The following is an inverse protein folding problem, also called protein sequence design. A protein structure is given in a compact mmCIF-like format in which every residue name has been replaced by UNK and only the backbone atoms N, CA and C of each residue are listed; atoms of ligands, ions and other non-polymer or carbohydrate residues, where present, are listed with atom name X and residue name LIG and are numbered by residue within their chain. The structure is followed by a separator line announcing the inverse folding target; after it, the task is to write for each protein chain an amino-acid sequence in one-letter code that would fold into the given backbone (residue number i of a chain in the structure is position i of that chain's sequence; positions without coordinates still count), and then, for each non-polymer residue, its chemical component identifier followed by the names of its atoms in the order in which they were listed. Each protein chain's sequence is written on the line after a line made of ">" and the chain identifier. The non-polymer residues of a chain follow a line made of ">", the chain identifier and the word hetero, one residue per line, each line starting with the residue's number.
data_IF_725268795682
#
_entry.id   IF_725268795682
#
_cell.length_a   1.000
_cell.length_b   1.000
_cell.length_c   1.000
_cell.angle_alpha   90.00
_cell.angle_beta   90.00
_cell.angle_gamma   90.00
#
_symmetry.space_group_name_H-M   'P 1'
#
loop_
_entity.id
_entity.type
_entity.pdbx_description
1 polymer ?
#
# COMPACT_ATOMS: atom_id res chain seq x y z
N UNK A 1 35.15 -30.55 20.44
CA UNK A 1 35.12 -28.91 20.27
C UNK A 1 34.12 -28.77 21.35
N UNK A 2 35.12 -28.14 22.06
CA UNK A 2 34.10 -27.04 23.42
C UNK A 2 33.34 -25.93 22.91
N UNK A 3 32.12 -25.35 22.86
CA UNK A 3 31.81 -24.44 22.49
C UNK A 3 32.52 -23.45 22.85
N UNK A 4 33.65 -22.44 21.48
CA UNK A 4 34.33 -21.50 21.81
C UNK A 4 33.51 -20.74 22.08
N UNK A 5 33.27 -20.18 23.36
CA UNK A 5 32.83 -19.01 23.88
C UNK A 5 33.76 -18.22 23.60
N UNK A 6 33.01 -17.13 22.79
CA UNK A 6 34.16 -16.10 22.67
C UNK A 6 34.14 -14.90 23.56
N UNK A 7 35.29 -14.68 23.99
CA UNK A 7 35.64 -13.95 25.23
C UNK A 7 34.89 -12.24 24.92
N UNK A 8 34.49 -11.54 25.78
CA UNK A 8 34.64 -10.25 25.84
C UNK A 8 35.78 -10.01 24.98
N UNK A 9 37.32 -9.94 25.85
CA UNK A 9 38.23 -10.11 25.12
C UNK A 9 38.47 -10.17 23.60
N UNK A 10 38.26 -11.40 23.11
CA UNK A 10 37.98 -11.85 21.69
C UNK A 10 37.35 -11.43 20.55
N UNK A 11 36.51 -10.12 20.93
CA UNK A 11 36.09 -8.95 20.25
C UNK A 11 37.08 -7.88 19.59
N UNK A 12 36.75 -7.55 18.29
CA UNK A 12 37.49 -6.76 17.95
C UNK A 12 36.71 -5.25 18.14
N UNK A 13 38.06 -4.41 18.66
CA UNK A 13 38.15 -2.86 19.35
C UNK A 13 36.96 -1.98 19.27
N UNK A 14 36.45 -2.19 17.84
CA UNK A 14 35.51 -1.14 17.41
C UNK A 14 34.29 -1.60 17.48
N UNK A 15 33.74 -2.87 18.14
CA UNK A 15 32.69 -3.79 18.22
C UNK A 15 32.63 -3.89 19.78
N UNK A 16 33.77 -3.43 20.80
CA UNK A 16 32.81 -3.40 21.94
C UNK A 16 31.62 -2.77 22.35
N UNK A 17 30.97 -3.12 23.31
CA UNK A 17 30.15 -2.18 23.77
C UNK A 17 30.08 -2.08 25.54
N UNK A 18 29.25 -1.46 26.28
CA UNK A 18 29.78 -0.92 27.53
C UNK A 18 29.19 -2.28 28.50
N UNK A 19 29.28 -3.22 28.12
CA UNK A 19 28.90 -4.53 28.50
C UNK A 19 29.95 -5.62 28.38
N UNK A 20 30.35 -5.53 27.48
CA UNK A 20 31.76 -6.30 26.92
C UNK A 20 32.70 -5.85 27.83
N UNK A 21 32.61 -4.43 28.31
CA UNK A 21 34.12 -4.04 29.19
C UNK A 21 33.53 -4.10 30.77
N UNK A 22 32.63 -4.37 31.39
CA UNK A 22 31.96 -5.37 32.30
C UNK A 22 32.43 -6.72 32.38
N UNK A 23 32.34 -7.47 31.37
CA UNK A 23 32.24 -9.01 31.33
C UNK A 23 33.78 -9.24 31.08
N UNK A 24 34.60 -8.49 31.00
CA UNK A 24 36.08 -7.94 30.73
C UNK A 24 36.73 -7.82 32.19
N UNK A 25 35.93 -6.83 32.85
CA UNK A 25 36.11 -6.65 34.27
C UNK A 25 35.74 -7.50 35.52
N UNK A 26 35.14 -8.36 34.71
CA UNK A 26 34.01 -9.52 35.66
C UNK A 26 35.42 -10.92 35.44
N UNK A 27 35.90 -11.13 35.05
CA UNK A 27 37.18 -12.44 33.98
C UNK A 27 38.12 -11.81 35.13
N UNK A 28 38.56 -10.32 34.74
CA UNK A 28 39.93 -9.85 35.46
C UNK A 28 39.93 -9.97 36.74
N UNK A 29 38.53 -9.22 37.38
CA UNK A 29 38.35 -10.04 38.76
C UNK A 29 38.42 -11.20 39.52
N UNK A 30 38.44 -12.15 38.86
CA UNK A 30 38.28 -13.69 39.09
C UNK A 30 39.79 -14.32 38.85
N UNK A 31 40.80 -13.48 38.10
CA UNK A 31 42.16 -14.02 37.70
C UNK A 31 42.63 -13.32 39.14
N UNK A 32 42.65 -11.90 39.51
CA UNK A 32 42.95 -11.26 40.65
C UNK A 32 42.84 -11.82 41.87
N UNK A 33 41.68 -12.42 41.86
CA UNK A 33 41.32 -13.19 43.10
C UNK A 33 42.13 -14.49 43.46
N UNK A 34 42.59 -15.48 42.16
CA UNK A 34 43.25 -16.74 42.23
C UNK A 34 44.35 -16.52 42.31
N UNK A 35 45.10 -14.82 42.41
CA UNK A 35 46.37 -14.51 42.67
C UNK A 35 46.78 -14.51 44.14
N UNK A 36 45.58 -12.84 44.61
CA UNK A 36 45.40 -13.27 45.79
C UNK A 36 45.23 -14.37 46.86
N UNK A 37 44.51 -15.51 46.39
CA UNK A 37 44.56 -16.65 47.06
C UNK A 37 45.92 -17.47 47.31
N UNK A 38 46.53 -17.36 46.27
CA UNK A 38 47.98 -18.15 46.20
C UNK A 38 49.12 -17.24 46.86
N UNK A 39 49.20 -15.80 46.51
CA UNK A 39 50.06 -14.64 46.71
C UNK A 39 50.72 -14.11 47.82
N UNK A 40 49.12 -14.14 47.85
CA UNK A 40 48.81 -12.67 49.08
C UNK A 40 48.08 -11.35 48.34
N UNK A 41 47.83 -10.15 48.86
CA UNK A 41 46.72 -9.27 48.51
C UNK A 41 48.06 -8.19 47.82
N UNK A 42 49.10 -8.10 48.43
CA UNK A 42 50.20 -7.19 48.55
C UNK A 42 50.87 -6.91 46.92
N UNK A 43 50.66 -7.90 46.48
CA UNK A 43 51.66 -7.63 44.72
C UNK A 43 50.50 -7.30 44.01
N UNK A 44 49.14 -6.88 44.51
CA UNK A 44 48.41 -6.16 43.39
C UNK A 44 47.38 -4.99 44.19
N UNK A 45 47.53 -4.32 45.26
CA UNK A 45 47.58 -3.29 45.95
C UNK A 45 48.01 -1.88 44.96
N UNK A 46 48.92 -2.27 44.58
CA UNK A 46 49.54 -1.33 43.65
C UNK A 46 49.13 -1.26 41.50
N UNK A 47 48.63 -2.25 41.56
CA UNK A 47 47.93 -2.69 40.05
C UNK A 47 46.56 -3.16 39.95
N UNK A 48 45.47 -3.05 40.89
CA UNK A 48 43.85 -2.83 40.36
C UNK A 48 43.58 -2.01 40.39
N UNK A 49 43.81 -0.89 40.98
CA UNK A 49 43.33 0.70 40.82
C UNK A 49 43.62 1.16 39.43
N UNK A 50 45.24 0.66 38.90
CA UNK A 50 45.35 1.37 37.44
C UNK A 50 44.71 0.04 36.41
N UNK A 51 44.22 -1.15 36.53
CA UNK A 51 43.56 -1.51 35.97
C UNK A 51 42.19 -0.77 35.88
N UNK A 52 41.53 -1.01 37.05
CA UNK A 52 40.35 0.04 36.92
C UNK A 52 39.97 1.05 36.33
N UNK A 53 41.20 2.20 36.22
CA UNK A 53 41.30 2.88 35.57
C UNK A 53 41.64 2.93 34.07
N UNK A 54 42.18 1.99 33.69
CA UNK A 54 41.85 1.24 32.28
C UNK A 54 40.57 1.00 32.19
N UNK A 55 39.56 0.42 32.63
CA UNK A 55 38.75 -0.29 32.03
C UNK A 55 37.80 1.18 32.25
N UNK A 56 37.64 2.26 33.66
CA UNK A 56 37.09 3.10 33.21
C UNK A 56 37.25 3.94 31.77
N UNK A 57 38.55 3.65 31.35
CA UNK A 57 38.78 4.66 30.53
C UNK A 57 38.15 3.62 28.69
N UNK A 58 38.31 2.60 29.01
CA UNK A 58 37.60 1.26 27.89
C UNK A 58 35.82 2.30 27.77
N UNK A 59 35.08 2.15 28.86
CA UNK A 59 34.00 2.47 28.87
C UNK A 59 33.71 3.66 28.48
N UNK A 60 34.59 4.74 29.01
CA UNK A 60 34.05 5.60 27.86
C UNK A 60 34.44 6.32 26.87
N UNK A 61 35.44 5.32 26.38
CA UNK A 61 35.44 5.23 24.78
C UNK A 61 34.44 5.09 24.44
N UNK A 62 33.90 3.66 24.76
CA UNK A 62 33.20 3.00 23.52
C UNK A 62 32.03 3.95 23.93
N UNK A 63 31.49 4.18 25.02
CA UNK A 63 30.17 5.02 25.46
C UNK A 63 30.32 6.23 24.31
N UNK A 64 30.97 7.09 24.13
CA UNK A 64 31.48 8.22 23.25
C UNK A 64 31.46 7.59 21.74
N UNK A 65 32.02 6.30 21.73
CA UNK A 65 32.01 5.61 20.09
C UNK A 65 30.29 5.63 19.66
N UNK A 66 29.54 5.18 20.82
CA UNK A 66 28.03 4.96 20.38
C UNK A 66 27.41 6.23 20.32
N UNK A 67 27.61 6.99 21.22
CA UNK A 67 26.76 8.14 20.98
C UNK A 67 27.46 9.47 19.72
N UNK A 68 28.77 8.86 19.13
CA UNK A 68 29.04 9.31 17.85
C UNK A 68 28.49 9.08 16.84
N UNK A 69 28.35 7.19 17.00
CA UNK A 69 27.55 6.46 15.66
C UNK A 69 25.87 7.48 15.50
N UNK A 70 25.74 7.04 16.63
CA UNK A 70 24.04 8.09 16.63
C UNK A 70 24.01 9.43 16.31
N UNK A 71 24.91 10.32 16.62
CA UNK A 71 24.86 11.25 15.67
C UNK A 71 25.32 11.33 14.76
N UNK A 72 26.12 10.46 13.68
CA UNK A 72 25.99 10.24 12.65
C UNK A 72 25.03 9.85 11.61
N UNK A 73 24.33 8.85 12.31
CA UNK A 73 22.53 8.72 11.72
C UNK A 73 21.91 9.54 11.76
N UNK A 74 21.64 9.99 12.87
CA UNK A 74 20.83 11.49 12.45
C UNK A 74 21.16 12.39 11.94
N UNK A 75 22.78 12.48 11.50
CA UNK A 75 23.02 13.43 10.43
C UNK A 75 22.13 13.25 8.61
N UNK A 76 22.57 11.49 8.77
CA UNK A 76 22.31 10.88 7.51
C UNK A 76 20.61 10.70 7.37
N UNK A 77 20.13 10.68 8.48
CA UNK A 77 18.00 11.22 8.46
C UNK A 77 17.82 12.23 8.34
N UNK A 78 18.59 13.46 8.88
CA UNK A 78 18.31 14.97 8.51
C UNK A 78 18.99 14.70 7.32
N UNK A 79 19.39 15.11 6.57
CA UNK A 79 19.93 14.85 5.44
C UNK A 79 19.09 14.19 4.45
N UNK A 80 18.64 12.99 4.66
CA UNK A 80 17.38 12.65 3.96
C UNK A 80 16.35 13.45 4.20
N UNK A 81 15.80 14.09 5.06
CA UNK A 81 14.62 14.77 5.21
C UNK A 81 14.68 16.22 4.45
N UNK A 82 16.05 16.51 4.92
CA UNK A 82 15.88 17.80 3.52
C UNK A 82 16.10 17.25 2.59
N UNK A 83 16.58 16.34 1.91
CA UNK A 83 16.11 16.09 0.04
C UNK A 83 14.61 16.11 0.03
N UNK A 84 14.09 15.26 0.61
CA UNK A 84 12.36 14.63 0.74
C UNK A 84 12.00 16.15 0.74
N UNK A 85 12.33 16.97 1.50
CA UNK A 85 11.64 18.05 1.58
C UNK A 85 12.43 18.96 0.55
N UNK A 86 13.00 18.97 -0.43
CA UNK A 86 13.32 19.40 -1.84
C UNK A 86 12.37 19.02 -2.68
N UNK A 87 12.27 17.80 -3.01
CA UNK A 87 12.00 16.92 -4.06
C UNK A 87 10.22 17.25 -4.22
N UNK A 88 10.21 17.20 -2.61
CA UNK A 88 8.49 17.65 -2.69
C UNK A 88 8.45 18.80 -2.85
N UNK A 89 8.86 19.91 -2.75
CA UNK A 89 9.33 21.46 -3.52
C UNK A 89 8.86 21.37 -5.01
N UNK A 90 10.19 20.78 -5.41
CA UNK A 90 10.02 20.49 -6.86
C UNK A 90 9.20 19.89 -7.52
N UNK A 91 8.49 18.74 -6.71
CA UNK A 91 6.74 18.05 -7.46
C UNK A 91 5.66 19.63 -7.63
N UNK A 92 5.63 19.94 -6.07
CA UNK A 92 4.85 20.89 -6.11
C UNK A 92 4.78 22.01 -6.85
N UNK A 93 6.02 22.39 -7.19
CA UNK A 93 6.11 23.64 -8.46
C UNK A 93 5.87 23.07 -10.03
N UNK A 94 5.74 21.64 -10.27
CA UNK A 94 5.60 21.17 -11.37
C UNK A 94 4.37 21.34 -11.75
N UNK A 95 3.30 20.66 -10.85
CA UNK A 95 2.02 20.35 -10.96
C UNK A 95 1.14 21.84 -10.64
N UNK A 96 1.72 22.46 -9.88
CA UNK A 96 1.29 24.48 -9.87
C UNK A 96 1.88 24.84 -11.44
N UNK A 97 2.77 24.62 -12.10
CA UNK A 97 3.05 24.84 -13.30
C UNK A 97 1.98 24.05 -14.49
N UNK A 98 1.92 22.91 -14.17
CA UNK A 98 0.93 22.19 -15.03
C UNK A 98 -0.47 22.93 -14.55
N UNK A 99 -0.60 22.55 -13.68
CA UNK A 99 -2.30 23.75 -13.44
C UNK A 99 -2.09 25.13 -13.99
N UNK A 100 -1.28 25.84 -14.41
CA UNK A 100 -1.17 27.25 -14.82
C UNK A 100 -1.46 26.73 -16.26
N UNK A 101 -0.52 25.72 -16.38
CA UNK A 101 -0.88 26.06 -18.25
C UNK A 101 -2.28 25.65 -18.58
N UNK A 102 -2.54 24.28 -17.99
CA UNK A 102 -4.17 23.94 -18.28
C UNK A 102 -5.05 24.97 -17.91
N UNK A 103 -4.98 25.93 -17.27
CA UNK A 103 -6.28 27.34 -16.92
C UNK A 103 -5.88 28.13 -18.43
N UNK A 104 -4.33 28.54 -18.46
CA UNK A 104 -4.06 29.20 -19.55
C UNK A 104 -4.54 28.35 -20.94
N UNK A 105 -4.32 27.29 -21.22
CA UNK A 105 -5.55 26.57 -22.14
C UNK A 105 -6.66 26.12 -21.84
N UNK A 106 -7.68 25.96 -21.00
CA UNK A 106 -8.52 26.23 -21.08
C UNK A 106 -9.41 27.62 -21.13
N UNK A 107 -8.65 28.99 -20.53
CA UNK A 107 -9.25 30.35 -20.94
C UNK A 107 -9.16 30.99 -22.13
N UNK A 108 -8.23 29.81 -23.30
CA UNK A 108 -8.07 30.22 -24.71
C UNK A 108 -9.22 29.38 -25.36
N UNK A 109 -9.21 28.48 -24.86
CA UNK A 109 -10.50 27.65 -25.98
C UNK A 109 -11.99 28.21 -25.42
N UNK A 110 -12.25 29.07 -23.94
CA UNK A 110 -13.43 29.33 -23.59
C UNK A 110 -13.26 31.06 -24.53
N UNK A 111 -12.17 31.64 -24.56
CA UNK A 111 -12.22 32.82 -25.77
C UNK A 111 -12.61 32.35 -26.92
N UNK A 112 -12.39 31.01 -27.97
CA UNK A 112 -12.41 30.91 -29.16
C UNK A 112 -13.72 30.53 -29.20
N UNK A 113 -14.67 29.82 -28.36
CA UNK A 113 -16.03 29.27 -28.00
C UNK A 113 -16.76 30.29 -27.90
N UNK A 114 -16.29 31.53 -27.21
CA UNK A 114 -17.38 32.76 -26.84
C UNK A 114 -16.79 33.37 -28.24
N UNK A 115 -15.81 33.39 -29.15
CA UNK A 115 -15.70 34.21 -30.08
C UNK A 115 -16.26 33.55 -31.25
N UNK A 116 -16.60 32.51 -31.51
CA UNK A 116 -17.69 31.85 -32.34
C UNK A 116 -18.55 31.80 -32.28
N UNK A 117 -19.37 31.58 -30.69
CA UNK A 117 -21.03 31.73 -30.44
C UNK A 117 -21.02 33.50 -31.25
N UNK A 118 -20.55 34.52 -31.06
CA UNK A 118 -20.68 35.71 -31.17
C UNK A 118 -20.53 35.67 -33.01
N UNK A 119 -19.59 35.26 -33.67
CA UNK A 119 -19.95 34.76 -34.73
C UNK A 119 -20.99 34.17 -35.71
N UNK A 120 -21.60 33.01 -35.28
CA UNK A 120 -22.78 32.90 -35.07
C UNK A 120 -24.30 33.32 -34.24
N UNK A 121 -23.89 34.36 -33.48
CA UNK A 121 -25.02 35.03 -33.54
C UNK A 121 -25.18 36.26 -34.63
N UNK A 122 -23.99 36.93 -35.00
CA UNK A 122 -24.16 38.04 -36.02
C UNK A 122 -24.18 37.34 -37.56
N UNK A 123 -23.98 35.73 -37.43
CA UNK A 123 -24.34 34.98 -38.74
C UNK A 123 -26.12 34.60 -39.26
N UNK A 124 -26.83 34.62 -37.98
CA UNK A 124 -28.19 33.96 -37.76
C UNK A 124 -28.58 35.37 -37.77
N UNK A 125 -28.26 36.50 -37.03
CA UNK A 125 -28.90 37.86 -37.61
C UNK A 125 -29.25 38.42 -39.06
N UNK A 126 -27.50 38.08 -39.52
CA UNK A 126 -27.81 38.72 -41.14
C UNK A 126 -28.24 37.58 -41.90
N UNK A 127 -28.74 36.05 -41.47
CA UNK A 127 -29.59 35.27 -42.21
C UNK A 127 -31.07 35.74 -42.13
N UNK A 128 -31.32 36.28 -41.05
CA UNK A 128 -33.02 36.56 -40.25
C UNK A 128 -33.50 37.41 -41.31
N UNK A 129 -32.71 38.23 -41.12
CA UNK A 129 -32.61 39.82 -41.83
C UNK A 129 -32.98 39.43 -43.31
N UNK A 130 -31.65 38.57 -44.41
CA UNK A 130 -32.01 37.90 -45.72
C UNK A 130 -32.83 37.03 -45.70
N UNK A 131 -33.41 36.48 -45.09
CA UNK A 131 -34.69 35.69 -45.03
C UNK A 131 -35.78 36.47 -45.40
N UNK A 132 -35.88 37.32 -44.29
CA UNK A 132 -37.10 38.17 -44.74
C UNK A 132 -37.25 39.15 -45.66
N UNK A 133 -36.30 39.63 -46.24
CA UNK A 133 -36.53 39.82 -47.62
C UNK A 133 -36.48 39.28 -48.47
N UNK A 134 -35.93 37.69 -48.65
CA UNK A 134 -36.32 36.62 -49.56
C UNK A 134 -37.74 36.16 -49.69
N UNK A 135 -38.34 36.11 -48.27
CA UNK A 135 -39.97 35.67 -47.94
C UNK A 135 -40.99 36.62 -48.92
N UNK A 136 -40.35 37.99 -49.08
CA UNK A 136 -41.34 39.28 -49.17
C UNK A 136 -41.19 39.13 -50.93
N UNK A 137 -40.09 38.48 -51.72
CA UNK A 137 -39.78 38.51 -52.87
C UNK A 137 -40.02 36.79 -53.77
N UNK A 138 -39.83 35.43 -53.06
CA UNK A 138 -40.40 34.50 -53.29
C UNK A 138 -41.55 34.12 -53.56
N UNK A 139 -42.39 34.69 -52.69
CA UNK A 139 -43.93 34.51 -52.74
C UNK A 139 -45.05 34.64 -53.87
N UNK A 140 -44.11 35.61 -54.59
CA UNK A 140 -45.09 36.04 -55.54
C UNK A 140 -44.29 34.55 -57.35
N UNK A 141 -42.83 34.32 -56.85
CA UNK A 141 -42.44 33.51 -58.01
C UNK A 141 -42.65 32.37 -58.12
N UNK A 142 -42.72 31.70 -56.94
CA UNK A 142 -42.60 30.00 -56.80
C UNK A 142 -43.68 29.39 -57.45
N UNK A 143 -44.78 29.67 -56.69
CA UNK A 143 -46.78 29.53 -57.09
C UNK A 143 -46.48 29.21 -58.39
N UNK A 144 -46.09 30.06 -59.53
CA UNK A 144 -46.38 30.27 -60.93
C UNK A 144 -45.67 29.15 -61.38
N UNK A 145 -44.64 28.71 -60.93
CA UNK A 145 -43.70 27.47 -61.82
C UNK A 145 -43.62 26.43 -61.18
N UNK A 146 -44.19 25.69 -60.07
CA UNK A 146 -44.77 24.68 -59.65
C UNK A 146 -45.70 23.55 -60.63
N UNK A 147 -46.48 23.81 -61.18
CA UNK A 147 -47.61 23.88 -61.89
C UNK A 147 -46.66 23.18 -63.35
N UNK A 148 -45.87 23.35 -63.84
CA UNK A 148 -45.41 23.28 -65.40
C UNK A 148 -44.10 22.37 -65.12
N UNK A 149 -43.89 21.54 -64.38
CA UNK A 149 -42.70 20.23 -64.36
C UNK A 149 -43.21 19.25 -66.28
N UNK A 150 -42.06 19.72 -66.60
CA UNK A 150 -41.97 18.84 -67.83
C UNK A 150 -41.81 17.23 -67.57
N UNK A 151 -41.95 16.83 -68.65
CA UNK A 151 -41.70 15.25 -68.68
C UNK A 151 -39.96 14.88 -68.50
N UNK A 152 -39.10 15.24 -69.00
CA UNK A 152 -37.82 15.68 -68.97
C UNK A 152 -37.22 16.34 -67.47
N UNK A 153 -38.41 16.96 -67.01
CA UNK A 153 -37.84 17.07 -65.20
C UNK A 153 -38.21 16.18 -63.87
N UNK A 154 -39.27 15.52 -64.30
CA UNK A 154 -40.33 14.43 -63.65
C UNK A 154 -38.72 12.77 -63.75
N UNK A 155 -38.59 12.88 -65.22
CA UNK A 155 -37.44 11.95 -65.93
C UNK A 155 -36.19 11.99 -65.37
N UNK A 156 -35.87 13.87 -64.54
CA UNK A 156 -34.41 13.57 -63.92
C UNK A 156 -34.92 13.51 -62.54
N UNK A 157 -36.01 14.02 -61.74
CA UNK A 157 -36.10 13.83 -60.30
C UNK A 157 -36.55 12.57 -60.17
N UNK A 158 -37.08 11.45 -61.48
CA UNK A 158 -36.74 9.91 -61.04
C UNK A 158 -35.33 9.93 -60.96
N UNK A 159 -34.38 10.27 -61.95
CA UNK A 159 -33.26 9.92 -61.81
C UNK A 159 -32.07 10.18 -60.83
N UNK A 160 -32.41 11.28 -60.15
CA UNK A 160 -31.88 12.03 -59.17
C UNK A 160 -32.53 11.30 -57.71
N UNK A 161 -33.62 10.91 -57.15
CA UNK A 161 -34.21 9.74 -56.49
C UNK A 161 -33.49 8.16 -56.49
N UNK A 162 -33.36 7.57 -57.92
CA UNK A 162 -33.08 6.72 -58.01
C UNK A 162 -31.00 6.45 -58.26
N UNK A 163 -30.86 7.68 -57.73
CA UNK A 163 -29.13 7.99 -57.44
C UNK A 163 -29.28 7.89 -55.77
N UNK A 164 -29.79 8.89 -55.25
CA UNK A 164 -30.41 8.95 -53.83
C UNK A 164 -30.48 8.18 -53.12
N UNK A 165 -31.32 7.11 -53.72
CA UNK A 165 -32.08 5.67 -53.02
C UNK A 165 -30.72 4.63 -52.92
N UNK A 166 -29.59 4.52 -53.85
CA UNK A 166 -28.30 3.97 -53.80
C UNK A 166 -27.64 4.67 -53.03
N UNK A 167 -26.94 6.06 -52.70
CA UNK A 167 -26.49 6.53 -52.00
C UNK A 167 -27.04 6.44 -50.30
N UNK A 168 -28.34 6.51 -50.13
CA UNK A 168 -28.58 5.75 -48.55
C UNK A 168 -28.39 4.07 -48.23
N UNK A 169 -28.42 3.71 -49.73
CA UNK A 169 -28.22 2.11 -49.43
C UNK A 169 -26.59 1.95 -49.58
N UNK A 170 -25.76 2.71 -49.83
CA UNK A 170 -24.46 2.69 -49.82
C UNK A 170 -23.83 3.30 -48.31
N UNK A 171 -24.15 4.43 -48.28
CA UNK A 171 -24.30 4.89 -46.79
C UNK A 171 -24.25 3.30 -45.72
N UNK A 172 -25.50 3.03 -45.47
CA UNK A 172 -25.97 1.93 -44.75
C UNK A 172 -24.56 0.44 -44.68
N UNK A 173 -24.38 0.02 -46.03
CA UNK A 173 -23.57 -0.70 -46.03
C UNK A 173 -22.29 -0.07 -45.19
N UNK A 174 -22.06 1.38 -45.37
CA UNK A 174 -20.78 1.90 -44.94
C UNK A 174 -20.79 1.81 -43.56
N UNK A 175 -21.82 2.24 -42.89
CA UNK A 175 -22.43 2.46 -41.52
C UNK A 175 -21.90 0.81 -40.92
N UNK A 176 -22.25 -0.50 -41.61
CA UNK A 176 -22.30 -1.93 -41.41
C UNK A 176 -20.82 -2.21 -41.13
N UNK A 177 -20.23 -1.40 -42.03
CA UNK A 177 -18.78 -1.62 -42.23
C UNK A 177 -17.83 -1.17 -40.92
N UNK A 178 -18.15 -0.22 -40.75
CA UNK A 178 -17.97 1.03 -39.71
C UNK A 178 -17.91 0.16 -38.36
N UNK A 179 -19.73 -0.32 -37.84
CA UNK A 179 -19.86 -1.16 -36.96
C UNK A 179 -18.52 -2.41 -36.81
N UNK A 180 -18.83 -3.11 -37.42
CA UNK A 180 -17.92 -4.58 -37.85
C UNK A 180 -16.13 -3.35 -37.23
N UNK A 181 -15.83 -2.58 -38.33
CA UNK A 181 -14.52 -2.39 -37.92
C UNK A 181 -14.08 -1.58 -36.40
N UNK A 182 -15.65 -1.25 -35.64
CA UNK A 182 -15.06 -0.72 -34.29
C UNK A 182 -15.26 -2.05 -33.08
N UNK A 183 -15.66 -3.07 -33.94
CA UNK A 183 -16.21 -4.65 -32.62
C UNK A 183 -14.16 -5.11 -33.22
N UNK A 184 -13.68 -5.09 -34.09
CA UNK A 184 -12.46 -5.67 -34.12
C UNK A 184 -11.12 -4.71 -33.93
N UNK A 185 -11.62 -3.57 -33.26
CA UNK A 185 -10.89 -2.43 -32.67
C UNK A 185 -10.79 -2.63 -31.37
N UNK A 186 -11.69 -3.04 -30.85
CA UNK A 186 -12.41 -3.01 -29.33
C UNK A 186 -11.89 -4.56 -29.02
N UNK A 187 -11.74 -5.53 -29.56
CA UNK A 187 -11.31 -7.19 -29.47
C UNK A 187 -9.78 -6.93 -29.74
N UNK A 188 -8.88 -6.12 -30.64
CA UNK A 188 -7.87 -6.23 -30.56
C UNK A 188 -7.36 -5.22 -29.36
N UNK A 189 -8.07 -4.06 -28.83
CA UNK A 189 -7.86 -3.48 -27.70
C UNK A 189 -7.45 -4.61 -26.36
N UNK A 190 -8.45 -5.36 -26.06
CA UNK A 190 -8.93 -6.83 -25.21
C UNK A 190 -8.05 -7.70 -25.21
N UNK A 191 -7.07 -7.96 -26.87
CA UNK A 191 -6.12 -8.94 -26.92
C UNK A 191 -4.63 -8.27 -26.14
N UNK A 192 -4.84 -6.96 -26.39
CA UNK A 192 -3.45 -6.02 -26.09
C UNK A 192 -3.47 -5.68 -24.79
N UNK A 193 -4.64 -6.10 -23.75
CA UNK A 193 -4.80 -6.31 -22.74
C UNK A 193 -4.25 -7.60 -21.67
N UNK A 194 -5.08 -8.21 -22.18
CA UNK A 194 -4.91 -9.89 -22.13
C UNK A 194 -2.87 -10.27 -22.48
N UNK A 195 -2.40 -9.88 -23.23
CA UNK A 195 -1.59 -10.35 -23.45
C UNK A 195 -0.42 -9.32 -22.40
N UNK A 196 -0.65 -7.81 -21.96
CA UNK A 196 0.16 -7.36 -21.09
C UNK A 196 -0.29 -8.46 -19.71
N UNK A 197 -1.01 -8.04 -19.20
CA UNK A 197 -1.61 -9.19 -17.97
C UNK A 197 -0.66 -10.37 -17.90
N UNK A 198 -0.39 -11.16 -19.30
CA UNK A 198 0.03 -12.53 -19.43
C UNK A 198 1.39 -12.17 -19.30
N UNK A 199 2.35 -11.05 -20.03
CA UNK A 199 3.52 -10.82 -19.54
C UNK A 199 4.03 -10.41 -18.07
N UNK A 200 3.46 -9.86 -17.49
CA UNK A 200 3.02 -9.70 -16.04
C UNK A 200 3.14 -10.80 -15.25
N UNK A 201 1.88 -11.69 -15.09
CA UNK A 201 2.09 -12.90 -14.82
C UNK A 201 3.53 -14.01 -14.99
N UNK A 202 3.82 -13.64 -15.86
CA UNK A 202 4.77 -14.81 -16.60
C UNK A 202 6.17 -13.96 -15.68
N UNK A 203 6.30 -13.16 -15.69
CA UNK A 203 7.35 -12.30 -14.79
C UNK A 203 7.37 -12.54 -13.43
N UNK A 204 6.00 -12.35 -12.54
CA UNK A 204 6.23 -12.52 -11.50
C UNK A 204 6.27 -14.12 -10.99
N UNK A 205 5.88 -14.78 -12.29
CA UNK A 205 5.92 -16.45 -11.94
C UNK A 205 7.52 -16.17 -11.88
N UNK A 206 8.27 -15.80 -13.32
CA UNK A 206 9.85 -16.14 -12.92
C UNK A 206 10.54 -15.55 -11.69
N UNK A 207 10.05 -14.77 -11.16
CA UNK A 207 10.52 -13.84 -10.13
C UNK A 207 10.03 -14.50 -8.35
N UNK A 208 8.94 -15.56 -8.81
CA UNK A 208 8.57 -16.48 -7.78
C UNK A 208 9.99 -17.97 -7.25
N UNK A 209 9.97 -18.38 -9.29
CA UNK A 209 10.75 -19.52 -9.53
C UNK A 209 12.51 -18.97 -9.13
N UNK A 210 13.06 -17.97 -9.19
CA UNK A 210 13.87 -18.04 -8.66
C UNK A 210 13.60 -17.28 -7.39
N UNK A 211 13.08 -16.39 -6.65
CA UNK A 211 13.02 -16.86 -5.12
C UNK A 211 13.01 -18.26 -4.73
N UNK A 212 12.16 -18.96 -5.12
CA UNK A 212 12.31 -20.30 -5.27
C UNK A 212 13.09 -21.14 -5.02
N UNK A 213 14.15 -21.01 -6.19
CA UNK A 213 15.45 -21.88 -6.25
C UNK A 213 16.55 -21.14 -5.41
N UNK A 214 16.26 -20.05 -4.97
CA UNK A 214 17.48 -19.38 -3.46
C UNK A 214 17.09 -20.22 -2.39
N UNK A 215 16.19 -20.22 -2.15
CA UNK A 215 15.35 -21.00 -0.77
C UNK A 215 15.81 -22.63 -0.59
N UNK A 216 15.81 -23.08 -1.82
CA UNK A 216 15.74 -24.40 -2.32
C UNK A 216 17.72 -24.38 -1.65
N UNK A 217 18.56 -23.72 -2.73
CA UNK A 217 20.20 -23.43 -1.70
C UNK A 217 20.72 -23.33 -0.91
N UNK A 218 19.77 -22.27 -0.45
CA UNK A 218 19.46 -21.98 1.20
C UNK A 218 19.83 -22.96 2.15
N UNK A 219 18.77 -23.76 2.12
CA UNK A 219 17.95 -25.08 2.59
C UNK A 219 19.16 -26.40 2.55
N UNK A 220 19.71 -26.47 1.48
CA UNK A 220 20.87 -27.18 1.20
C UNK A 220 21.93 -27.09 1.53
N UNK A 221 22.64 -25.49 1.51
CA UNK A 221 23.47 -24.85 2.55
C UNK A 221 23.69 -25.44 3.93
N UNK A 222 22.13 -25.04 4.72
CA UNK A 222 21.82 -25.46 5.80
C UNK A 222 21.96 -26.72 6.65
N UNK A 223 21.49 -27.73 5.52
CA UNK A 223 21.08 -29.57 6.08
C UNK A 223 22.73 -29.71 5.73
N UNK A 224 23.73 -29.46 4.71
CA UNK A 224 24.90 -29.82 4.47
C UNK A 224 25.95 -29.52 5.73
N UNK A 225 25.55 -28.15 6.35
CA UNK A 225 26.23 -27.65 7.76
C UNK A 225 25.81 -28.37 8.75
N UNK A 226 24.56 -28.96 8.59
CA UNK A 226 24.08 -29.66 9.93
C UNK A 226 24.59 -31.18 10.03
N UNK A 227 24.85 -31.47 8.39
CA UNK A 227 25.36 -33.18 8.46
C UNK A 227 26.71 -33.15 8.88
N UNK A 228 27.15 -32.01 8.42
CA UNK A 228 28.92 -31.68 8.60
C UNK A 228 29.19 -31.70 10.59
N UNK A 229 28.39 -31.14 11.11
CA UNK A 229 28.23 -30.65 12.35
C UNK A 229 28.13 -31.81 13.60
N UNK A 230 26.58 -33.17 12.56
CA UNK A 230 26.98 -34.08 13.36
C UNK A 230 28.19 -34.79 12.56
N UNK A 231 28.65 -34.71 11.63
CA UNK A 231 30.10 -35.68 11.54
C UNK A 231 30.91 -35.18 12.56
N UNK A 232 31.24 -34.02 12.99
CA UNK A 232 32.17 -33.14 14.10
C UNK A 232 31.46 -34.04 15.16
N UNK A 233 30.36 -33.68 15.98
CA UNK A 233 29.98 -34.41 16.79
C UNK A 233 30.28 -36.37 17.12
N UNK A 234 29.88 -37.12 16.16
CA UNK A 234 30.20 -38.63 16.20
C UNK A 234 31.71 -38.31 15.99
N UNK A 235 32.69 -37.82 15.71
CA UNK A 235 34.04 -38.21 15.70
C UNK A 235 34.30 -37.46 17.04
N UNK A 236 34.03 -36.33 17.78
CA UNK A 236 34.13 -35.92 19.06
C UNK A 236 34.09 -37.02 19.95
N UNK A 237 32.75 -37.77 19.52
CA UNK A 237 32.24 -38.62 20.59
C UNK A 237 32.74 -40.04 20.43
N UNK A 238 33.77 -40.23 19.62
CA UNK A 238 34.31 -41.02 19.56
C UNK A 238 35.98 -40.84 19.95
N UNK A 239 36.25 -39.73 19.78
CA UNK A 239 37.34 -39.71 20.59
C UNK A 239 37.95 -39.32 22.42
N UNK A 240 36.14 -38.87 22.64
CA UNK A 240 36.00 -39.07 24.08
C UNK A 240 35.95 -40.68 24.47
N UNK A 241 35.01 -41.51 23.86
CA UNK A 241 35.63 -42.84 23.97
C UNK A 241 36.81 -43.16 23.79
N UNK A 242 37.62 -42.88 23.33
CA UNK A 242 39.03 -43.70 23.10
C UNK A 242 39.75 -43.16 24.34
N UNK A 243 40.17 -41.65 24.95
CA UNK A 243 40.43 -41.42 26.11
C UNK A 243 39.62 -41.70 27.24
N UNK A 244 38.68 -42.48 27.13
CA UNK A 244 37.92 -43.01 28.48
C UNK A 244 38.95 -44.19 28.49
N UNK A 245 39.07 -44.99 27.41
CA UNK A 245 39.60 -46.01 27.91
C UNK A 245 41.26 -46.16 28.00
N UNK A 246 41.69 -44.98 27.32
CA UNK A 246 43.21 -45.30 27.88
C UNK A 246 43.29 -44.56 29.18
N UNK A 247 42.26 -43.94 29.50
CA UNK A 247 42.58 -43.35 31.22
C UNK A 247 41.98 -44.60 32.00
N UNK A 248 40.98 -45.35 31.63
CA UNK A 248 40.97 -46.60 32.35
C UNK A 248 42.28 -47.57 32.23
N UNK A 249 42.73 -48.20 31.17
CA UNK A 249 43.83 -48.60 30.78
C UNK A 249 45.06 -47.55 32.29
N UNK A 250 45.34 -46.70 32.18
CA UNK A 250 46.36 -46.08 32.79
C UNK A 250 45.98 -45.74 33.84
N UNK A 251 44.94 -46.24 34.85
CA UNK A 251 44.22 -47.11 35.75
C UNK A 251 44.68 -47.58 36.37
N UNK A 252 44.25 -48.76 35.63
CA UNK A 252 44.49 -50.49 35.94
C UNK A 252 46.14 -50.92 35.81
N UNK A 253 46.78 -50.29 35.53
CA UNK A 253 47.80 -50.24 35.28
C UNK A 253 48.66 -49.27 36.68
N UNK A 254 48.14 -48.64 37.08
CA UNK A 254 48.68 -47.37 38.52
C UNK A 254 47.72 -48.49 39.64
N UNK A 255 46.87 -49.11 39.60
CA UNK A 255 46.40 -50.39 40.39
C UNK A 255 47.39 -51.53 40.35
N UNK A 256 47.76 -52.22 38.99
CA UNK A 256 48.79 -53.04 39.54
C UNK A 256 50.35 -52.92 40.03
N UNK A 257 50.80 -51.63 39.22
CA UNK A 257 51.67 -50.81 39.90
C UNK A 257 52.17 -50.94 41.95
N UNK A 258 50.65 -50.25 41.87
CA UNK A 258 50.62 -50.46 43.74
C UNK A 258 50.15 -51.74 44.55
N UNK A 259 49.57 -52.97 43.53
CA UNK A 259 49.79 -54.31 43.83
C UNK A 259 50.90 -54.69 43.89
N UNK A 260 51.65 -54.27 42.99
CA UNK A 260 53.43 -54.95 42.84
C UNK A 260 53.82 -54.54 44.27
N UNK A 261 54.16 -52.85 44.67
CA UNK A 261 54.09 -51.86 45.49
C UNK A 261 54.75 -52.99 46.96
N UNK A 262 52.95 -53.14 47.15
CA UNK A 262 52.26 -53.57 47.89
C UNK A 262 52.80 -55.21 48.48
N UNK A 263 53.03 -55.58 47.45
CA UNK A 263 53.82 -56.85 47.80
C UNK A 263 55.43 -57.16 48.29
N UNK A 264 55.88 -56.21 48.35
CA UNK A 264 56.76 -55.74 48.55
C UNK A 264 56.99 -55.76 50.38
N UNK A 265 56.25 -55.60 51.12
CA UNK A 265 55.79 -55.72 52.34
C UNK A 265 54.75 -56.52 53.26
N UNK A 266 54.78 -57.80 53.72
CA UNK A 266 53.98 -59.05 53.76
C UNK A 266 52.92 -58.91 54.97
N UNK A 267 51.86 -59.70 54.37
CA UNK A 267 50.84 -59.99 55.38
C UNK A 267 50.24 -59.40 56.17
N UNK A 268 48.69 -59.06 56.63
CA UNK A 268 47.72 -61.20 56.10
C UNK A 268 46.56 -60.33 55.61
N UNK A 269 45.99 -61.09 55.10
CA UNK A 269 43.98 -61.31 54.94
C UNK A 269 43.62 -62.18 56.31
N UNK A 270 42.13 -61.96 56.23
CA UNK A 270 41.58 -62.99 55.75
C UNK A 270 40.18 -62.99 55.04
N UNK A 271 39.87 -63.79 54.58
CA UNK A 271 38.42 -64.21 54.24
C UNK A 271 37.40 -63.77 53.63
N UNK A 272 36.42 -64.21 52.80
CA UNK A 272 34.96 -64.07 52.53
C UNK A 272 33.57 -64.46 53.00
N UNK A 273 32.47 -63.80 53.29
CA UNK A 273 31.53 -64.81 52.67
C UNK A 273 30.87 -64.62 51.49
N UNK A 274 30.75 -64.93 50.43
CA UNK A 274 28.92 -65.97 50.25
C UNK A 274 27.80 -65.01 50.04
N UNK A 275 27.69 -64.54 48.47
CA UNK A 275 26.62 -65.25 47.53
C UNK A 275 24.91 -64.86 48.66
N UNK A 276 24.49 -63.78 47.60
CA UNK A 276 22.98 -64.02 47.19
C UNK A 276 22.29 -63.39 46.13
N UNK A 277 21.64 -63.43 45.89
CA UNK A 277 20.01 -63.37 44.46
C UNK A 277 19.98 -62.12 44.68
N UNK A 278 19.81 -61.04 43.69
CA UNK A 278 18.97 -59.82 43.46
C UNK A 278 18.90 -59.92 41.63
N UNK A 279 17.38 -59.57 41.52
CA UNK A 279 16.78 -58.89 40.43
C UNK A 279 17.33 -57.62 39.97
N UNK A 280 17.14 -57.08 38.75
CA UNK A 280 17.40 -56.22 37.92
C UNK A 280 16.10 -55.08 38.38
N UNK A 281 16.13 -53.92 38.73
CA UNK A 281 15.89 -53.23 37.53
C UNK A 281 16.25 -52.37 36.77
N UNK A 282 16.34 -51.91 35.25
CA UNK A 282 16.89 -51.05 34.50
C UNK A 282 16.22 -49.71 34.92
N UNK A 283 16.96 -48.48 35.18
CA UNK A 283 16.68 -47.36 35.51
C UNK A 283 17.51 -46.20 35.06
N UNK A 284 16.93 -45.72 33.82
CA UNK A 284 17.51 -44.80 32.48
C UNK A 284 17.58 -43.45 33.40
N UNK A 285 18.16 -42.89 34.33
CA UNK A 285 18.03 -41.50 34.89
C UNK A 285 18.51 -40.47 33.51
N UNK A 286 17.88 -39.87 33.01
CA UNK A 286 18.10 -38.73 31.89
C UNK A 286 18.68 -37.67 32.25
N UNK A 287 19.06 -37.09 32.20
CA UNK A 287 19.42 -35.51 32.52
C UNK A 287 18.48 -34.55 31.58
N UNK A 288 17.95 -33.52 31.97
CA UNK A 288 16.91 -33.15 30.85
C UNK A 288 17.66 -32.22 30.04
N UNK A 289 17.07 -32.89 28.74
CA UNK A 289 17.06 -31.92 27.46
C UNK A 289 16.21 -31.04 27.07
N UNK A 290 16.24 -30.10 27.18
CA UNK A 290 15.03 -29.42 26.79
C UNK A 290 15.19 -28.37 25.33
N UNK A 291 15.44 -29.46 24.16
CA UNK A 291 14.64 -29.49 23.10
C UNK A 291 14.00 -30.57 22.70
N UNK A 292 12.78 -30.81 22.58
CA UNK A 292 11.89 -31.45 22.02
C UNK A 292 11.79 -31.02 20.23
N UNK A 293 11.93 -32.09 19.58
CA UNK A 293 12.11 -31.86 18.20
C UNK A 293 10.51 -31.90 17.62
N UNK A 294 10.24 -30.79 17.01
CA UNK A 294 9.23 -30.90 16.28
C UNK A 294 9.21 -31.31 14.78
N UNK A 295 8.77 -33.24 15.20
CA UNK A 295 8.80 -34.11 14.22
C UNK A 295 7.54 -34.60 13.83
N UNK A 296 6.57 -34.61 13.12
CA UNK A 296 5.59 -35.50 12.61
C UNK A 296 4.04 -35.16 13.36
N UNK A 297 3.24 -34.63 12.57
CA UNK A 297 1.58 -34.45 12.60
C UNK A 297 1.33 -35.47 11.41
N UNK A 298 0.68 -36.57 11.63
CA UNK A 298 0.17 -37.31 10.70
C UNK A 298 -1.09 -36.72 9.71
N UNK A 299 -1.38 -35.83 9.84
CA UNK A 299 -3.18 -35.35 9.20
C UNK A 299 -2.76 -34.65 8.18
N UNK A 300 -1.57 -34.05 7.76
CA UNK A 300 -1.04 -32.86 6.64
C UNK A 300 -0.34 -33.28 5.57
N UNK A 301 -0.70 -34.79 5.09
CA UNK A 301 -0.41 -35.35 3.77
C UNK A 301 -1.84 -36.12 3.23
N UNK A 302 -3.09 -35.99 3.11
CA UNK A 302 -3.90 -36.25 1.81
C UNK A 302 -4.63 -35.34 1.77
N UNK A 303 -3.98 -34.36 0.55
CA UNK A 303 -4.52 -34.07 -1.05
C UNK A 303 -3.48 -33.34 -1.97
N UNK A 304 -2.84 -34.08 -2.58
CA UNK A 304 -1.91 -34.33 -4.15
C UNK A 304 -1.96 -35.14 -4.82
N UNK A 305 -3.39 -35.85 -4.85
CA UNK A 305 -3.51 -36.65 -6.15
C UNK A 305 -4.73 -36.70 -6.93
N UNK A 306 -4.79 -35.54 -7.72
CA UNK A 306 -5.70 -35.48 -9.02
C UNK A 306 -4.98 -34.10 -9.95
N UNK A 307 -5.02 -34.64 -10.86
CA UNK A 307 -5.07 -33.93 -12.35
C UNK A 307 -6.45 -33.76 -12.73
N UNK A 308 -7.26 -33.05 -13.04
CA UNK A 308 -7.70 -33.40 -14.73
C UNK A 308 -7.22 -32.25 -15.64
N UNK A 309 -7.57 -32.69 -16.71
CA UNK A 309 -7.07 -31.32 -17.91
C UNK A 309 -8.50 -30.77 -18.51
N UNK A 310 -8.60 -30.17 -19.41
CA UNK A 310 -9.73 -30.06 -20.62
C UNK A 310 -10.94 -29.28 -20.34
N UNK A 311 -11.25 -28.66 -21.02
CA UNK A 311 -12.19 -27.72 -22.25
C UNK A 311 -12.61 -28.76 -23.48
N UNK A 312 -13.70 -29.05 -23.69
CA UNK A 312 -15.08 -27.59 -23.83
C UNK A 312 -16.20 -28.13 -23.94
N UNK A 313 -17.23 -27.59 -23.81
CA UNK A 313 -18.25 -27.58 -24.70
C UNK A 313 -19.67 -27.97 -24.55
N UNK A 314 -20.66 -27.38 -24.60
CA UNK A 314 -22.04 -27.22 -24.39
C UNK A 314 -23.06 -28.48 -25.04
N UNK A 315 -24.51 -28.21 -24.22
CA UNK A 315 -25.92 -28.60 -25.27
C UNK A 315 -26.55 -28.41 -24.16
N UNK A 316 -27.81 -28.24 -25.19
CA UNK A 316 -29.50 -27.72 -24.38
C UNK A 316 -30.16 -28.84 -23.95
N UNK A 317 -30.94 -28.76 -22.92
CA UNK A 317 -32.47 -29.15 -22.92
C UNK A 317 -32.68 -28.90 -22.14
N UNK A 318 -34.52 -28.59 -21.77
CA UNK A 318 -35.67 -28.05 -21.31
C UNK A 318 -35.50 -29.59 -20.21
N UNK A 319 -36.09 -29.54 -19.10
CA UNK A 319 -38.01 -29.66 -19.34
C UNK A 319 -37.91 -29.15 -17.68
N UNK A 320 -39.85 -28.63 -17.17
CA UNK A 320 -40.19 -28.13 -16.48
C UNK A 320 -40.65 -29.15 -15.15
N UNK A 321 -40.97 -28.41 -14.11
CA UNK A 321 -42.18 -28.37 -13.57
C UNK A 321 -42.45 -27.37 -12.29
N UNK A 322 -43.75 -27.42 -11.36
CA UNK A 322 -43.96 -26.23 -10.84
C UNK A 322 -44.49 -26.40 -9.30
N UNK A 323 -43.44 -25.68 -8.19
CA UNK A 323 -44.62 -24.97 -7.34
C UNK A 323 -43.67 -23.91 -6.35
N UNK A 324 -44.42 -22.98 -6.12
CA UNK A 324 -45.33 -22.16 -6.14
C UNK A 324 -46.09 -21.77 -5.24
N UNK A 325 -45.78 -20.58 -4.80
CA UNK A 325 -46.56 -19.90 -4.01
C UNK A 325 -46.02 -17.94 -4.25
N UNK A 326 -46.12 -16.87 -4.63
CA UNK A 326 -47.55 -16.06 -4.11
C UNK A 326 -47.35 -15.78 -2.66
N UNK A 327 -48.11 -13.89 -2.49
CA UNK A 327 -48.27 -13.03 -3.17
C UNK A 327 -47.54 -11.74 -2.58
N UNK A 328 -48.31 -10.33 -3.02
CA UNK A 328 -49.35 -9.66 -3.68
C UNK A 328 -49.23 -8.56 -4.20
N UNK A 329 -49.86 -8.03 -4.65
CA UNK A 329 -49.92 -6.26 -4.93
C UNK A 329 -49.36 -6.32 -6.21
N UNK A 330 -49.93 -6.16 -7.33
CA UNK A 330 -51.41 -5.81 -7.40
C UNK A 330 -52.02 -4.38 -7.11
N UNK A 331 -52.03 -3.01 -8.33
CA UNK A 331 -52.83 -2.47 -8.62
C UNK A 331 -52.10 -1.66 -9.85
N UNK A 332 -52.40 -2.29 -10.83
CA UNK A 332 -53.91 -2.11 -11.98
C UNK A 332 -53.73 -1.11 -12.79
N UNK A 333 -52.89 -1.07 -13.83
CA UNK A 333 -52.83 0.00 -15.45
C UNK A 333 -54.34 -0.94 -15.95
N UNK A 334 -55.33 0.32 -16.11
CA UNK A 334 -56.77 0.13 -16.66
C UNK A 334 -57.17 0.79 -16.65
N UNK A 335 -57.24 1.33 -17.85
CA UNK A 335 -58.58 2.38 -18.66
C UNK A 335 -58.53 2.64 -20.24
N UNK A 336 -58.54 2.00 -20.96
CA UNK A 336 -59.11 2.52 -22.69
C UNK A 336 -60.15 1.81 -23.24
N UNK A 337 -61.03 2.95 -24.08
CA UNK A 337 -61.80 3.11 -25.08
C UNK A 337 -62.98 4.37 -23.94
N UNK A 338 -62.85 5.24 -24.98
CA UNK A 338 -64.42 5.27 -25.36
C UNK A 338 -64.29 6.51 -26.31
N UNK A 339 -65.32 6.16 -27.66
CA UNK A 339 -65.20 7.78 -27.83
C UNK A 339 -64.62 8.07 -29.15
N UNK A 340 -64.56 8.27 -30.52
CA UNK A 340 -63.48 9.08 -31.49
C UNK A 340 -65.25 9.93 -31.97
N UNK A 341 -65.15 11.16 -32.37
CA UNK A 341 -65.86 11.57 -33.39
C UNK A 341 -64.95 12.96 -34.00
N UNK A 342 -64.81 13.28 -35.43
CA UNK A 342 -63.94 13.89 -36.08
C UNK A 342 -64.53 15.83 -35.67
N UNK A 343 -63.66 16.64 -35.61
CA UNK A 343 -63.18 18.10 -36.10
C UNK A 343 -62.22 18.60 -35.98
N UNK A 344 -61.53 19.19 -37.23
CA UNK A 344 -60.51 20.18 -37.26
C UNK A 344 -60.70 21.30 -36.45
N UNK A 345 -59.31 21.97 -35.64
CA UNK A 345 -59.09 23.45 -36.28
C UNK A 345 -57.83 23.62 -35.43
N UNK A 346 -57.21 24.70 -35.78
CA UNK A 346 -55.80 24.87 -35.56
C UNK A 346 -54.81 25.16 -34.45
N UNK A 347 -53.96 25.43 -33.86
CA UNK A 347 -52.57 26.67 -33.66
C UNK A 347 -52.64 26.06 -31.98
N UNK A 348 -51.52 26.27 -31.34
CA UNK A 348 -50.55 26.65 -30.54
C UNK A 348 -50.98 26.74 -28.49
N UNK A 349 -50.66 25.60 -28.27
CA UNK A 349 -49.98 25.25 -27.05
C UNK A 349 -48.90 24.15 -26.78
N UNK A 350 -47.61 24.32 -28.01
CA UNK A 350 -46.63 23.14 -27.92
C UNK A 350 -45.04 23.97 -27.21
N UNK A 351 -45.03 24.92 -26.56
CA UNK A 351 -43.97 25.56 -26.14
C UNK A 351 -43.73 25.74 -24.63
N UNK A 352 -44.21 24.04 -23.59
CA UNK A 352 -43.81 24.07 -22.53
C UNK A 352 -43.49 22.91 -22.38
N UNK A 353 -42.92 21.64 -22.59
CA UNK A 353 -42.01 20.37 -22.27
C UNK A 353 -41.12 20.12 -22.56
N UNK A 354 -40.08 21.41 -23.46
CA UNK A 354 -38.77 21.15 -23.82
C UNK A 354 -37.50 21.31 -22.22
N UNK A 355 -37.88 21.42 -20.95
CA UNK A 355 -37.16 21.59 -20.36
C UNK A 355 -37.14 20.32 -18.96
N UNK A 356 -37.88 18.99 -19.80
CA UNK A 356 -37.97 17.75 -18.38
C UNK A 356 -36.21 17.08 -19.07
N UNK A 357 -35.71 16.56 -18.76
CA UNK A 357 -34.46 15.71 -18.73
C UNK A 357 -35.13 14.04 -19.08
N UNK A 358 -35.84 13.93 -19.87
CA UNK A 358 -36.24 12.47 -20.33
C UNK A 358 -35.15 12.14 -20.78
N UNK A 359 -34.78 11.25 -19.68
CA UNK A 359 -33.66 9.83 -19.46
C UNK A 359 -34.01 8.73 -20.08
N UNK A 360 -33.20 7.77 -20.41
CA UNK A 360 -33.84 6.76 -20.88
C UNK A 360 -34.15 5.47 -19.79
N UNK A 361 -34.71 4.35 -19.77
CA UNK A 361 -34.95 3.26 -18.30
C UNK A 361 -33.42 2.38 -18.76
N UNK A 362 -32.44 2.87 -19.46
CA UNK A 362 -30.96 2.73 -19.72
C UNK A 362 -30.16 3.44 -19.18
N UNK A 363 -29.73 4.79 -19.18
CA UNK A 363 -29.35 6.05 -18.22
C UNK A 363 -29.58 5.67 -17.06
N UNK A 364 -31.04 5.62 -16.80
CA UNK A 364 -31.28 5.79 -15.28
C UNK A 364 -30.60 4.23 -14.72
N UNK A 365 -30.44 3.11 -15.22
CA UNK A 365 -29.91 1.90 -14.62
C UNK A 365 -28.13 2.18 -14.43
N UNK A 366 -27.99 2.77 -15.49
CA UNK A 366 -26.55 3.12 -15.58
C UNK A 366 -25.62 4.21 -14.37
N UNK A 367 -26.56 5.48 -14.63
CA UNK A 367 -26.27 6.38 -13.34
C UNK A 367 -26.84 5.77 -11.86
N UNK A 368 -27.79 4.55 -11.99
CA UNK A 368 -27.97 3.84 -10.40
C UNK A 368 -26.61 2.79 -9.99
N UNK A 369 -26.10 2.51 -11.15
CA UNK A 369 -25.04 1.57 -11.03
C UNK A 369 -23.55 2.45 -10.57
N UNK A 370 -23.78 3.33 -11.38
CA UNK A 370 -22.42 4.43 -11.45
C UNK A 370 -22.38 4.93 -9.81
N UNK A 371 -23.95 5.24 -9.14
CA UNK A 371 -24.06 6.04 -8.06
C UNK A 371 -23.50 4.59 -6.95
N UNK A 372 -24.38 3.50 -7.14
CA UNK A 372 -23.41 2.47 -6.38
C UNK A 372 -22.10 1.74 -6.26
N UNK A 373 -21.25 2.09 -7.08
CA UNK A 373 -20.25 1.61 -7.54
C UNK A 373 -19.03 2.98 -6.90
N UNK A 374 -19.72 4.17 -6.95
CA UNK A 374 -19.11 5.26 -6.14
C UNK A 374 -19.43 4.92 -4.58
N UNK A 375 -20.35 4.75 -4.21
CA UNK A 375 -20.75 4.29 -2.43
C UNK A 375 -19.92 3.45 -2.13
N UNK A 376 -19.79 2.49 -3.15
CA UNK A 376 -18.82 1.74 -2.55
C UNK A 376 -17.13 2.22 -2.08
N UNK A 377 -16.63 2.64 -3.35
CA UNK A 377 -15.61 3.66 -3.42
C UNK A 377 -15.41 4.75 -2.21
N UNK A 378 -16.74 5.35 -2.27
CA UNK A 378 -16.45 6.46 -1.06
C UNK A 378 -16.53 5.63 0.63
N UNK A 379 -17.36 4.39 0.86
CA UNK A 379 -16.91 3.75 1.60
C UNK A 379 -15.17 3.24 2.04
N UNK A 380 -14.87 2.65 1.03
CA UNK A 380 -13.18 1.86 1.10
C UNK A 380 -12.48 3.34 1.69
N UNK A 381 -12.49 4.42 0.93
CA UNK A 381 -12.09 5.62 1.40
C UNK A 381 -12.10 6.10 2.45
N UNK A 382 -13.77 6.12 3.18
CA UNK A 382 -13.87 6.25 4.47
C UNK A 382 -13.36 5.28 5.47
N UNK A 383 -12.93 4.11 4.98
CA UNK A 383 -12.56 2.95 6.02
C UNK A 383 -10.85 3.25 5.86
N UNK A 384 -9.99 3.66 4.84
CA UNK A 384 -8.86 4.28 4.50
C UNK A 384 -8.67 5.60 5.51
N UNK A 385 -9.14 6.25 5.32
CA UNK A 385 -9.78 7.70 6.09
C UNK A 385 -9.61 7.26 7.43
N UNK A 386 -9.99 6.49 8.27
CA UNK A 386 -10.38 5.91 9.49
C UNK A 386 -9.62 5.17 9.83
N UNK A 387 -8.72 4.09 9.00
CA UNK A 387 -7.69 3.36 9.87
C UNK A 387 -6.04 4.55 9.66
N UNK A 388 -5.67 5.25 8.56
CA UNK A 388 -5.04 6.67 8.87
C UNK A 388 -5.49 7.30 10.06
N UNK A 389 -6.45 7.72 10.46
CA UNK A 389 -6.62 8.72 11.48
C UNK A 389 -6.16 7.68 12.62
N UNK A 390 -6.57 6.68 12.62
CA UNK A 390 -6.12 5.95 13.73
C UNK A 390 -4.83 5.33 14.33
N UNK A 391 -4.51 5.57 13.54
CA UNK A 391 -3.14 5.47 13.23
C UNK A 391 -1.97 6.12 14.01
N UNK A 392 -2.44 7.84 13.09
CA UNK A 392 -1.71 9.15 13.77
C UNK A 392 -2.21 9.06 15.10
N UNK A 393 -3.09 8.39 15.69
CA UNK A 393 -3.66 8.41 17.12
C UNK A 393 -3.32 7.31 18.13
N UNK A 394 -2.74 6.30 17.58
CA UNK A 394 -1.59 5.67 18.41
C UNK A 394 -0.51 6.09 18.47
N UNK A 395 0.43 6.50 17.30
CA UNK A 395 1.74 7.23 17.58
C UNK A 395 1.59 8.75 18.89
N UNK A 396 0.61 9.41 18.54
CA UNK A 396 0.56 10.46 19.88
C UNK A 396 0.60 10.29 20.70
N UNK A 397 -0.60 8.69 21.24
CA UNK A 397 -0.31 8.47 22.71
C UNK A 397 0.80 8.04 23.46
N UNK A 398 1.90 8.34 23.26
CA UNK A 398 2.94 7.69 23.14
C UNK A 398 4.18 9.04 24.07
N UNK A 399 4.01 10.42 23.40
CA UNK A 399 4.81 11.65 23.60
C UNK A 399 4.06 12.58 24.09
N UNK A 400 3.45 12.37 25.37
CA UNK A 400 3.00 13.89 26.11
C UNK A 400 3.60 14.22 26.98
N UNK A 401 5.17 15.07 26.82
CA UNK A 401 5.75 16.01 27.35
C UNK A 401 5.66 17.39 26.84
N UNK A 402 4.91 18.04 27.36
CA UNK A 402 4.88 19.04 26.80
C UNK A 402 5.41 20.01 26.73
N UNK A 403 6.19 20.44 25.43
CA UNK A 403 6.85 22.19 25.95
C UNK A 403 6.49 23.12 24.41
N UNK A 404 6.28 24.09 24.68
CA UNK A 404 5.84 24.76 23.32
C UNK A 404 6.61 25.63 22.28
N UNK A 405 6.20 25.18 20.73
CA UNK A 405 6.75 25.88 20.01
C UNK A 405 7.10 27.65 19.71
N UNK A 406 8.26 28.29 19.90
CA UNK A 406 8.21 29.31 19.43
C UNK A 406 7.56 29.89 17.74
N UNK A 407 6.82 30.78 17.79
CA UNK A 407 6.53 31.38 16.63
C UNK A 407 7.59 31.75 15.06
N UNK A 408 7.49 31.13 14.02
CA UNK A 408 8.00 31.24 13.16
C UNK A 408 7.72 32.75 12.57
N UNK A 409 8.75 33.73 11.81
CA UNK A 409 8.44 35.00 11.47
C UNK A 409 8.57 34.68 9.90
N UNK A 410 7.34 35.05 9.18
CA UNK A 410 7.01 35.76 7.78
C UNK A 410 7.74 36.92 7.53
N UNK A 411 8.19 36.86 6.28
CA UNK A 411 8.91 38.48 6.17
C UNK A 411 7.57 38.97 5.53
N UNK A 412 6.73 40.08 5.95
CA UNK A 412 6.23 41.44 4.91
C UNK A 412 6.48 42.66 5.73
N UNK A 413 6.96 43.69 4.73
CA UNK A 413 7.53 44.77 5.01
C UNK A 413 7.03 45.76 5.62
N UNK A 414 5.94 45.25 6.94
CA UNK A 414 4.78 46.68 7.25
C UNK A 414 5.03 46.54 8.69
N UNK A 415 5.09 47.64 9.75
CA UNK A 415 4.50 47.55 11.20
C UNK A 415 4.03 46.44 11.55
N UNK A 416 4.23 45.88 12.33
CA UNK A 416 3.54 44.41 13.28
C UNK A 416 1.50 44.89 13.65
N UNK A 417 1.00 45.13 12.77
CA UNK A 417 -0.24 45.18 13.64
C UNK A 417 -0.73 44.94 14.50
N UNK A 418 -0.93 45.57 15.52
CA UNK A 418 -1.50 45.30 16.75
C UNK A 418 -2.63 44.45 16.25
N UNK A 419 -2.41 43.17 17.30
CA UNK A 419 -3.71 41.87 17.16
C UNK A 419 -5.27 42.51 17.47
N UNK A 420 -5.02 43.82 18.38
CA UNK A 420 -6.85 44.50 18.46
C UNK A 420 -6.68 45.41 17.12
N UNK A 421 -5.95 45.84 16.41
CA UNK A 421 -5.97 46.23 14.90
C UNK A 421 -6.95 45.22 14.10
N UNK A 422 -5.98 43.57 13.89
CA UNK A 422 -6.77 42.68 12.82
C UNK A 422 -7.76 42.21 13.70
N UNK A 423 -8.66 42.31 15.38
CA UNK A 423 -9.63 42.01 15.47
C UNK A 423 -10.81 42.47 15.34
N UNK A 424 -10.41 44.08 14.99
CA UNK A 424 -11.33 45.33 14.85
C UNK A 424 -11.58 45.36 13.42
N UNK A 425 -10.72 45.31 12.50
CA UNK A 425 -10.56 45.27 11.15
C UNK A 425 -11.57 43.92 10.76
N UNK A 426 -10.75 42.85 10.66
CA UNK A 426 -11.24 41.24 9.75
C UNK A 426 -12.66 40.59 10.65
N UNK A 427 -12.84 41.15 11.96
CA UNK A 427 -14.08 40.74 12.50
C UNK A 427 -15.15 41.55 13.57
N UNK A 428 -14.95 42.96 13.53
CA UNK A 428 -16.21 43.92 14.50
C UNK A 428 -16.08 44.86 13.13
N UNK A 429 -15.38 45.29 12.19
CA UNK A 429 -15.46 45.76 11.58
C UNK A 429 -16.57 45.40 10.15
N UNK A 430 -16.42 44.14 9.59
CA UNK A 430 -17.78 43.65 8.81
C UNK A 430 -19.15 43.68 9.96
N UNK A 431 -19.41 42.88 10.72
CA UNK A 431 -20.13 42.85 11.63
C UNK A 431 -20.99 44.47 12.08
N UNK A 432 -19.74 45.36 12.60
CA UNK A 432 -20.62 46.79 12.34
C UNK A 432 -21.50 47.79 10.89
N UNK A 433 -20.59 46.92 10.12
CA UNK A 433 -21.12 47.75 8.64
C UNK A 433 -22.56 47.08 8.20
N UNK A 434 -22.39 45.18 8.55
CA UNK A 434 -24.12 44.30 8.12
C UNK A 434 -24.96 44.98 9.27
N UNK A 435 -24.61 46.16 10.27
CA UNK A 435 -25.78 46.05 11.12
C UNK A 435 -25.69 45.68 12.20
N UNK A 436 -25.11 44.24 12.37
CA UNK A 436 -25.32 43.24 13.31
C UNK A 436 -24.74 43.71 15.03
N UNK A 437 -24.17 45.00 14.60
CA UNK A 437 -23.65 45.70 16.39
C UNK A 437 -24.36 46.53 15.90
N UNK A 438 -25.46 46.97 17.02
CA UNK A 438 -26.43 48.27 16.86
C UNK A 438 -25.78 48.84 17.78
N UNK A 439 -25.89 50.16 18.38
CA UNK A 439 -26.00 50.86 19.91
C UNK A 439 -24.94 50.80 20.81
N UNK A 440 -23.59 50.26 21.08
CA UNK A 440 -23.05 50.26 21.69
C UNK A 440 -21.98 51.72 21.28
N UNK A 441 -21.99 52.46 22.16
CA UNK A 441 -21.39 53.81 21.94
C UNK A 441 -19.55 54.01 21.77
N UNK A 442 -19.13 52.76 22.15
CA UNK A 442 -17.65 52.98 21.61
C UNK A 442 -17.34 52.62 20.83
N UNK A 443 -18.21 51.87 19.85
CA UNK A 443 -18.00 51.69 18.31
C UNK A 443 -17.87 52.77 17.30
N UNK A 444 -18.33 53.96 17.90
CA UNK A 444 -18.82 55.25 17.20
C UNK A 444 -17.11 55.75 16.37
N UNK A 445 -15.97 55.70 16.65
CA UNK A 445 -14.86 55.90 16.37
C UNK A 445 -14.41 55.13 15.16
N UNK A 446 -15.19 53.74 14.99
CA UNK A 446 -14.67 52.36 13.63
C UNK A 446 -15.80 53.49 12.66
N UNK A 447 -17.33 53.48 13.10
CA UNK A 447 -18.61 53.91 12.60
C UNK A 447 -17.88 55.10 11.25
N UNK A 448 -17.07 56.07 12.32
CA UNK A 448 -16.68 57.18 11.66
C UNK A 448 -15.68 56.76 10.10
N UNK A 449 -14.73 55.97 10.55
CA UNK A 449 -14.09 55.54 9.53
C UNK A 449 -14.93 54.67 8.48
N UNK A 450 -15.54 53.86 8.44
CA UNK A 450 -16.51 53.75 7.30
C UNK A 450 -17.00 54.58 6.84
N UNK A 451 -17.71 55.68 7.08
CA UNK A 451 -17.87 56.78 6.71
C UNK A 451 -17.45 57.54 5.43
N UNK A 452 -16.16 57.62 5.63
CA UNK A 452 -15.03 58.09 4.85
C UNK A 452 -14.19 57.67 3.83
N UNK A 453 -15.15 56.45 3.00
CA UNK A 453 -14.43 55.29 1.99
C UNK A 453 -15.45 55.17 0.90
#
# INVERSE_FOLDING_TARGET
>A
MEACVMTALDRPAAELTVMDVYDIAAVLGQEFERVIDRFGCECLVGVVPKVVRVLELLEALVTRGAAVQEAEDLRRELDRLRQERSDRFKQERKHQKELEQVEDTWRGEVQDLLSHITQLQSENKKLLVSRSLKESTVTEEYVQKQEGMSENERQVMKKLKDLVDKQKDEIRTKEYELTLRKEDIELQMQQHRLMRLNQDLRHRIGVMEAQGKVLIQQRAELEAAAQARQQELGTLQLEVSRLRKELQEMELEREVKEIEKSSLTGTLFPAPPQTSLGAMPANGIKPNSVWVECGGDPSFMMNCDRSPSLLPTSAKKNDNEKKGDKDDNTTAMLLIASNGTEQEEETDSLEQESDKPCFTLQELRDVLQERNELKVQVFTLQEELAYYKSEDFEDDSSSIVCSPPPPSSATSTDPPESGIRRLIFTAIMPMVAAGLIADDPTLLPIRRLVSFI
#
